data_IF_592879559577
#
_entry.id   IF_592879559577
#
_cell.length_a   1.000
_cell.length_b   1.000
_cell.length_c   1.000
_cell.angle_alpha   90.00
_cell.angle_beta   90.00
_cell.angle_gamma   90.00
#
_symmetry.space_group_name_H-M   'P 1'
#
loop_
_entity.id
_entity.type
_entity.pdbx_description
1 polymer ?
#
# COMPACT_ATOMS: atom_id res chain seq x y z
N UNK A 1 8.20 -27.96 -19.85
CA UNK A 1 7.36 -27.56 -18.99
C UNK A 1 8.43 -26.42 -18.34
N UNK A 2 8.06 -24.97 -18.42
CA UNK A 2 8.43 -23.88 -18.02
C UNK A 2 7.74 -23.89 -16.79
N UNK A 3 8.85 -23.57 -15.62
CA UNK A 3 8.75 -23.31 -14.00
C UNK A 3 8.03 -22.28 -14.07
N UNK A 4 6.71 -22.23 -13.21
CA UNK A 4 6.00 -21.10 -13.10
C UNK A 4 6.69 -19.90 -12.17
N UNK A 5 6.44 -18.90 -12.68
CA UNK A 5 6.67 -17.76 -11.90
C UNK A 5 6.75 -17.98 -10.62
N UNK A 6 7.73 -17.49 -9.63
CA UNK A 6 7.88 -17.39 -8.14
C UNK A 6 6.51 -16.31 -7.49
N UNK A 7 6.36 -15.01 -8.33
CA UNK A 7 5.01 -13.95 -8.20
C UNK A 7 3.66 -14.44 -8.74
N UNK A 8 3.57 -15.56 -9.55
CA UNK A 8 2.25 -16.06 -9.63
C UNK A 8 1.96 -17.22 -8.78
N UNK A 9 3.13 -17.62 -8.26
CA UNK A 9 2.87 -18.56 -6.98
C UNK A 9 2.62 -17.88 -5.58
N UNK A 10 3.23 -16.67 -5.46
CA UNK A 10 2.70 -15.71 -4.48
C UNK A 10 1.34 -15.06 -4.75
N UNK A 11 0.84 -14.55 -5.60
CA UNK A 11 -0.18 -14.32 -6.31
C UNK A 11 -1.33 -14.85 -5.47
N UNK A 12 -0.98 -16.21 -6.15
CA UNK A 12 -2.16 -17.30 -5.80
C UNK A 12 -2.37 -17.54 -4.19
N UNK A 13 -0.94 -17.65 -3.71
CA UNK A 13 -1.12 -17.78 -1.95
C UNK A 13 -1.63 -16.63 -1.39
N UNK A 14 -1.74 -15.64 -2.34
CA UNK A 14 -2.44 -14.35 -1.68
C UNK A 14 -3.43 -14.20 -1.47
N UNK A 15 -4.73 -14.71 -3.19
CA UNK A 15 -5.74 -14.72 -3.16
C UNK A 15 -6.20 -15.80 -1.99
N UNK A 16 -5.39 -17.47 -2.03
CA UNK A 16 -6.36 -17.86 -1.09
C UNK A 16 -5.93 -17.33 0.40
N UNK A 17 -4.99 -16.44 0.60
CA UNK A 17 -5.17 -15.96 1.84
C UNK A 17 -6.41 -15.13 2.27
N UNK A 18 -6.81 -14.75 0.98
CA UNK A 18 -7.83 -13.64 1.34
C UNK A 18 -9.21 -14.01 1.01
N UNK A 19 -9.54 -15.14 0.31
CA UNK A 19 -10.39 -16.75 0.59
C UNK A 19 -11.06 -16.75 2.05
N UNK A 20 -9.49 -17.49 2.66
CA UNK A 20 -9.46 -17.67 3.97
C UNK A 20 -9.85 -16.54 4.72
N UNK A 21 -10.19 -15.76 4.90
CA UNK A 21 -9.68 -14.40 5.94
C UNK A 21 -11.01 -13.15 5.59
N UNK A 22 -10.83 -12.96 4.66
CA UNK A 22 -12.02 -11.16 4.47
C UNK A 22 -12.52 -11.35 3.35
N UNK A 23 -12.29 -12.54 1.99
CA UNK A 23 -12.94 -12.28 1.11
C UNK A 23 -14.50 -13.58 0.78
N UNK A 24 -15.20 -12.93 1.88
CA UNK A 24 -16.18 -14.40 2.10
C UNK A 24 -17.68 -13.89 1.01
N UNK A 25 -18.67 -14.82 0.96
CA UNK A 25 -20.00 -14.37 0.33
C UNK A 25 -20.98 -14.69 1.30
N UNK A 26 -22.14 -13.92 1.22
CA UNK A 26 -23.17 -13.74 2.45
C UNK A 26 -24.06 -14.85 1.99
N UNK A 27 -25.25 -15.54 2.47
CA UNK A 27 -26.11 -16.37 2.22
C UNK A 27 -26.77 -15.66 1.32
N UNK A 28 -26.77 -14.54 0.69
CA UNK A 28 -27.59 -14.37 -0.44
C UNK A 28 -26.67 -14.02 -1.39
N UNK A 29 -25.89 -13.97 -1.35
CA UNK A 29 -24.76 -14.81 -2.41
C UNK A 29 -23.82 -13.53 -2.93
N UNK A 30 -23.42 -12.28 -2.05
CA UNK A 30 -23.10 -10.95 -1.98
C UNK A 30 -21.43 -11.19 -1.08
N UNK A 31 -20.76 -10.64 -2.41
CA UNK A 31 -19.08 -10.84 -1.85
C UNK A 31 -18.57 -9.67 -0.91
N UNK A 32 -18.20 -9.96 0.33
CA UNK A 32 -17.65 -8.86 1.39
C UNK A 32 -16.70 -7.38 0.70
N UNK A 33 -16.44 -7.61 -0.23
CA UNK A 33 -15.96 -6.72 -1.18
C UNK A 33 -17.15 -5.47 -1.71
N UNK A 34 -18.18 -6.32 -1.91
CA UNK A 34 -19.29 -5.61 -2.50
C UNK A 34 -19.95 -4.52 -1.72
N UNK A 35 -20.41 -3.54 -2.88
CA UNK A 35 -21.13 -2.40 -1.96
C UNK A 35 -22.48 -2.99 -2.03
N UNK A 36 -23.52 -3.46 -0.62
CA UNK A 36 -24.58 -4.08 -0.79
C UNK A 36 -25.75 -3.49 -1.47
N UNK A 37 -25.67 -2.14 -1.76
CA UNK A 37 -26.50 -1.38 -1.83
C UNK A 37 -26.64 -1.01 -3.52
N UNK A 38 -25.35 -1.76 -3.96
CA UNK A 38 -25.24 -1.29 -5.49
C UNK A 38 -24.89 -2.88 -6.63
N UNK A 39 -26.16 -3.06 -7.03
CA UNK A 39 -26.50 -4.61 -8.02
C UNK A 39 -25.49 -4.88 -8.84
N UNK A 40 -24.46 -3.33 -9.45
CA UNK A 40 -23.17 -3.59 -10.22
C UNK A 40 -22.09 -3.54 -9.53
N UNK A 41 -21.99 -3.41 -8.15
CA UNK A 41 -20.61 -4.03 -7.28
C UNK A 41 -21.08 -4.91 -6.99
N UNK A 42 -22.40 -5.74 -6.55
CA UNK A 42 -22.18 -7.14 -6.59
C UNK A 42 -22.15 -8.06 -7.43
N UNK A 43 -22.48 -7.81 -8.72
CA UNK A 43 -22.09 -8.68 -9.98
C UNK A 43 -20.96 -8.55 -10.42
N UNK A 44 -19.69 -7.10 -10.24
CA UNK A 44 -18.45 -7.49 -10.69
C UNK A 44 -17.72 -8.28 -9.14
N UNK A 45 -18.40 -7.55 -8.18
CA UNK A 45 -17.48 -8.80 -7.22
C UNK A 45 -17.75 -10.20 -7.41
N UNK A 46 -19.21 -10.73 -7.69
CA UNK A 46 -19.13 -12.10 -7.61
C UNK A 46 -18.39 -12.87 -8.93
N UNK A 47 -18.46 -12.20 -9.93
CA UNK A 47 -18.01 -12.46 -10.80
C UNK A 47 -16.07 -12.68 -10.90
N UNK A 48 -15.55 -11.37 -10.26
CA UNK A 48 -14.49 -11.40 -9.29
C UNK A 48 -14.53 -13.01 -8.46
N UNK A 49 -15.03 -12.98 -7.63
CA UNK A 49 -14.76 -13.63 -6.66
C UNK A 49 -15.16 -15.10 -7.22
N UNK A 50 -15.76 -15.59 -8.44
CA UNK A 50 -16.45 -16.78 -9.06
C UNK A 50 -15.16 -17.41 -9.47
N UNK A 51 -13.97 -15.97 -9.97
CA UNK A 51 -12.67 -16.58 -10.89
C UNK A 51 -11.89 -17.07 -9.93
N UNK A 52 -11.62 -16.77 -8.43
CA UNK A 52 -10.83 -16.84 -7.32
C UNK A 52 -11.51 -18.41 -6.84
N UNK A 53 -12.25 -18.90 -7.39
CA UNK A 53 -13.08 -19.44 -6.55
C UNK A 53 -13.57 -19.52 -5.16
N UNK A 54 -14.15 -18.48 -4.89
CA UNK A 54 -14.60 -18.46 -3.98
C UNK A 54 -15.70 -19.18 -3.42
N UNK A 55 -15.29 -20.38 -2.42
CA UNK A 55 -16.26 -21.59 -2.14
C UNK A 55 -16.84 -21.10 -0.40
N UNK A 56 -16.64 -20.32 0.59
CA UNK A 56 -16.36 -19.82 1.61
C UNK A 56 -17.50 -19.02 1.70
N UNK A 57 -18.73 -19.65 1.78
CA UNK A 57 -20.21 -19.28 2.78
C UNK A 57 -19.47 -18.72 4.04
N UNK A 58 -19.59 -17.16 4.35
CA UNK A 58 -19.19 -16.78 5.91
C UNK A 58 -20.01 -15.74 5.40
N UNK A 59 -20.15 -15.49 7.44
CA UNK A 59 -20.84 -14.15 7.64
C UNK A 59 -20.01 -13.10 7.24
N UNK A 60 -20.41 -11.89 6.87
CA UNK A 60 -19.41 -10.86 6.29
C UNK A 60 -19.18 -10.20 7.75
N UNK A 61 -17.77 -10.08 7.96
CA UNK A 61 -16.52 -9.60 9.36
C UNK A 61 -17.25 -8.34 9.01
N UNK A 62 -16.90 -7.26 10.30
CA UNK A 62 -17.32 -5.85 10.35
C UNK A 62 -16.53 -5.25 9.39
N UNK A 63 -16.73 -4.27 9.14
CA UNK A 63 -16.01 -3.72 7.51
C UNK A 63 -15.06 -3.41 8.43
N UNK A 64 -14.15 -3.25 9.55
CA UNK A 64 -12.77 -2.88 10.29
C UNK A 64 -12.17 -4.16 10.57
N UNK A 65 -12.57 -5.09 10.83
CA UNK A 65 -12.04 -6.67 10.68
C UNK A 65 -11.70 -6.91 9.77
N UNK A 66 -12.43 -7.19 8.31
CA UNK A 66 -11.98 -7.13 7.09
C UNK A 66 -10.90 -6.04 6.52
N UNK A 67 -10.71 -5.15 6.45
CA UNK A 67 -10.02 -3.95 6.60
C UNK A 67 -8.59 -4.73 7.32
N UNK A 68 -8.45 -5.07 8.21
CA UNK A 68 -7.50 -5.28 9.04
C UNK A 68 -6.74 -6.79 9.08
N UNK A 69 -7.83 -7.39 8.12
CA UNK A 69 -7.22 -8.70 7.55
C UNK A 69 -6.88 -8.10 6.35
N UNK A 70 -7.03 -7.61 6.01
CA UNK A 70 -6.79 -7.45 4.29
C UNK A 70 -4.98 -7.03 4.11
N UNK A 71 -5.11 -5.43 5.19
CA UNK A 71 -4.28 -5.46 5.55
C UNK A 71 -2.85 -6.04 6.08
N UNK A 72 -3.19 -6.71 6.97
CA UNK A 72 -1.77 -8.40 7.10
C UNK A 72 -1.57 -8.98 5.87
N UNK A 73 -2.46 -9.46 5.27
CA UNK A 73 -2.67 -10.47 3.93
C UNK A 73 -1.58 -9.60 3.21
N UNK A 74 -1.94 -8.31 2.80
CA UNK A 74 -0.96 -7.58 1.69
C UNK A 74 0.12 -7.22 2.66
N UNK A 75 0.59 -7.00 3.47
CA UNK A 75 1.59 -6.90 3.97
C UNK A 75 2.70 -8.23 4.09
N UNK A 76 1.79 -9.38 4.18
CA UNK A 76 2.45 -11.19 4.01
C UNK A 76 3.07 -11.09 2.37
N UNK A 77 2.07 -11.21 1.35
CA UNK A 77 2.23 -10.65 0.08
C UNK A 77 3.76 -9.75 -0.15
N UNK A 78 3.53 -8.37 0.55
CA UNK A 78 5.03 -7.40 -0.42
C UNK A 78 6.23 -8.11 0.48
N UNK A 79 6.05 -8.77 1.55
CA UNK A 79 7.06 -9.18 2.81
C UNK A 79 7.75 -10.70 1.78
N UNK A 80 6.72 -11.39 1.57
CA UNK A 80 7.05 -12.96 0.78
C UNK A 80 7.67 -12.52 -0.43
N UNK A 81 7.55 -11.28 -0.92
CA UNK A 81 7.37 -10.89 -2.73
C UNK A 81 8.95 -9.72 -2.46
N UNK A 82 8.60 -8.73 -2.50
CA UNK A 82 9.67 -7.79 -2.29
C UNK A 82 11.00 -8.29 -1.71
N UNK A 83 11.02 -8.69 -0.71
CA UNK A 83 12.18 -9.49 0.15
C UNK A 83 13.30 -10.46 -0.73
N UNK A 84 12.86 -10.87 -2.02
CA UNK A 84 13.34 -11.96 -2.43
C UNK A 84 14.27 -11.71 -3.32
N UNK A 85 14.00 -9.69 -3.81
CA UNK A 85 14.44 -8.63 -4.47
C UNK A 85 16.13 -8.33 -4.69
N UNK A 86 16.37 -8.81 -3.59
CA UNK A 86 17.57 -8.20 -2.97
C UNK A 86 18.99 -8.59 -3.85
N UNK A 87 18.92 -8.85 -5.22
CA UNK A 87 19.98 -9.04 -6.16
C UNK A 87 19.52 -7.56 -6.96
N UNK A 88 18.35 -7.58 -7.02
CA UNK A 88 17.62 -5.72 -7.79
C UNK A 88 17.74 -4.66 -7.37
N UNK A 89 18.02 -4.56 -5.59
CA UNK A 89 18.17 -4.06 -4.81
C UNK A 89 18.70 -3.92 -3.65
N UNK A 90 19.84 -4.12 -3.34
CA UNK A 90 20.53 -4.50 -2.24
C UNK A 90 20.15 -3.79 -1.17
N UNK A 91 20.32 -3.98 -0.06
CA UNK A 91 20.45 -3.45 1.35
C UNK A 91 19.23 -3.87 2.45
N UNK A 92 19.34 -3.99 3.65
CA UNK A 92 18.71 -4.30 4.50
C UNK A 92 17.28 -3.77 4.85
N UNK A 93 16.27 -4.42 4.25
CA UNK A 93 14.98 -4.00 3.85
C UNK A 93 14.06 -5.15 5.15
N UNK A 94 13.12 -3.90 5.41
CA UNK A 94 12.05 -4.74 6.33
C UNK A 94 10.23 -3.81 6.10
N UNK A 95 9.64 -5.18 6.02
CA UNK A 95 8.04 -4.77 5.29
C UNK A 95 7.20 -5.41 6.91
N UNK A 96 6.32 -3.75 7.24
CA UNK A 96 5.70 -4.01 8.62
C UNK A 96 4.01 -4.02 7.91
N UNK A 97 3.46 -4.63 8.74
CA UNK A 97 2.18 -4.36 8.84
C UNK A 97 1.95 -3.57 10.06
N UNK A 98 1.46 -2.05 9.62
CA UNK A 98 1.66 -1.17 11.08
C UNK A 98 0.32 -0.73 12.28
N UNK A 99 0.70 -2.03 13.16
CA UNK A 99 -0.82 -1.94 14.07
C UNK A 99 -1.24 -0.54 15.25
N UNK A 100 -0.09 -0.15 15.49
CA UNK A 100 -0.12 1.39 16.24
C UNK A 100 -1.10 2.43 15.65
N UNK A 101 -1.89 3.00 16.54
CA UNK A 101 -2.74 4.27 16.25
C UNK A 101 -1.64 5.50 16.96
N UNK A 102 -0.47 5.12 17.10
CA UNK A 102 -0.46 6.28 17.30
C UNK A 102 0.05 7.60 16.57
N UNK A 103 -0.05 8.61 16.12
CA UNK A 103 -0.42 9.76 15.50
C UNK A 103 1.74 9.95 14.98
N UNK A 104 2.28 9.46 15.53
CA UNK A 104 3.30 9.86 15.54
C UNK A 104 3.92 8.79 15.08
N UNK A 105 3.51 7.64 14.52
CA UNK A 105 4.43 6.49 14.42
C UNK A 105 5.43 6.77 13.12
N UNK A 106 4.78 7.70 12.29
CA UNK A 106 6.09 8.27 10.83
C UNK A 106 6.96 8.48 11.58
N UNK A 107 6.64 9.69 12.49
CA UNK A 107 7.87 9.89 13.27
C UNK A 107 9.47 9.04 13.63
N UNK A 108 9.12 8.06 13.64
CA UNK A 108 10.02 6.66 13.90
C UNK A 108 11.14 6.56 12.66
N UNK A 109 10.77 7.31 11.43
CA UNK A 109 11.81 7.45 10.36
C UNK A 109 12.51 8.56 9.98
N UNK A 110 13.54 8.46 9.49
CA UNK A 110 14.73 9.35 9.24
C UNK A 110 13.63 10.52 8.71
N UNK A 111 12.90 11.03 7.49
CA UNK A 111 12.23 11.86 6.85
C UNK A 111 11.46 12.47 7.83
N UNK A 112 10.93 11.76 8.94
CA UNK A 112 9.83 12.71 9.34
C UNK A 112 10.06 12.41 11.32
N UNK A 113 11.52 12.53 11.05
CA UNK A 113 11.54 12.30 12.62
C UNK A 113 11.64 13.76 13.44
N UNK A 114 12.09 14.96 12.74
CA UNK A 114 11.30 16.14 13.02
C UNK A 114 10.00 16.40 13.67
N UNK A 115 9.06 15.57 13.01
CA UNK A 115 7.54 15.79 13.87
C UNK A 115 7.39 15.33 14.98
N UNK A 116 8.19 14.83 15.65
CA UNK A 116 8.42 14.81 17.03
C UNK A 116 8.27 16.07 18.10
N UNK A 117 9.34 16.88 17.79
CA UNK A 117 9.86 18.40 17.99
C UNK A 117 8.92 19.22 17.89
N UNK A 118 8.33 19.07 16.16
CA UNK A 118 6.43 19.77 15.97
C UNK A 118 5.50 19.14 16.98
N UNK A 119 5.33 18.59 17.28
CA UNK A 119 4.11 18.04 18.23
C UNK A 119 4.55 18.10 19.60
N UNK A 120 5.81 18.66 19.70
CA UNK A 120 6.13 19.09 21.55
C UNK A 120 5.55 20.39 21.38
N UNK A 121 6.17 21.23 20.01
CA UNK A 121 5.89 22.97 20.29
C UNK A 121 4.65 23.43 20.03
N UNK A 122 3.52 22.48 19.25
CA UNK A 122 2.22 22.33 19.42
C UNK A 122 1.24 22.25 20.45
N UNK A 123 1.70 20.91 21.29
CA UNK A 123 1.15 20.73 22.87
C UNK A 123 1.64 22.11 23.73
N UNK A 124 2.43 23.54 23.48
CA UNK A 124 2.55 24.04 24.81
C UNK A 124 2.59 25.73 24.15
N UNK A 125 1.54 25.78 22.16
CA UNK A 125 1.15 26.81 22.15
C UNK A 125 -0.23 26.68 21.48
N UNK A 126 -1.10 26.39 21.85
CA UNK A 126 -2.48 26.29 21.75
C UNK A 126 -2.91 27.16 19.95
N UNK A 127 -2.28 28.71 19.68
CA UNK A 127 -2.60 28.99 18.38
C UNK A 127 -1.39 28.08 17.64
N UNK A 128 -0.19 27.63 17.74
CA UNK A 128 0.26 26.93 16.73
C UNK A 128 -0.45 25.87 16.46
N UNK A 129 -1.31 24.92 17.62
CA UNK A 129 -1.88 23.64 17.51
C UNK A 129 -2.67 23.92 16.21
N UNK A 130 -3.81 25.06 16.64
CA UNK A 130 -4.58 25.77 15.81
C UNK A 130 -4.41 25.58 14.14
N UNK A 131 -3.29 26.37 13.93
CA UNK A 131 -2.89 26.57 12.86
C UNK A 131 -2.24 24.95 12.11
N UNK A 132 -1.50 24.33 12.79
CA UNK A 132 -1.28 22.89 12.20
C UNK A 132 -1.93 22.32 12.30
N UNK A 133 -3.24 22.06 12.67
CA UNK A 133 -4.74 20.86 12.71
C UNK A 133 -3.94 19.52 12.60
N UNK A 134 -4.38 18.64 12.25
CA UNK A 134 -3.85 17.13 11.87
C UNK A 134 -2.79 16.78 10.71
N UNK A 135 -2.48 17.73 9.92
CA UNK A 135 -2.17 17.96 8.90
C UNK A 135 -0.20 16.93 8.60
N UNK A 136 0.17 16.85 9.87
CA UNK A 136 1.05 15.74 10.13
C UNK A 136 0.74 14.76 10.74
N UNK A 137 -0.27 14.23 10.63
CA UNK A 137 -0.62 12.84 11.37
C UNK A 137 -0.47 12.16 10.13
N UNK A 138 0.02 10.98 10.28
CA UNK A 138 0.25 9.83 9.14
C UNK A 138 0.26 8.51 10.03
N UNK A 139 -0.56 7.86 9.69
CA UNK A 139 -0.76 6.42 10.06
C UNK A 139 -1.03 5.02 9.03
N UNK A 140 0.22 4.81 8.21
CA UNK A 140 0.35 4.39 7.19
C UNK A 140 -0.25 2.76 8.05
N UNK A 141 -0.65 1.79 6.79
CA UNK A 141 -0.85 0.19 6.55
C UNK A 141 -0.39 -0.58 6.87
N UNK A 142 0.50 -0.62 5.96
CA UNK A 142 2.17 -1.30 5.48
C UNK A 142 3.06 -0.57 5.14
N UNK A 143 3.96 -0.79 5.57
CA UNK A 143 5.23 0.27 5.12
C UNK A 143 6.59 -0.73 4.69
N UNK A 144 7.47 -0.57 3.96
CA UNK A 144 8.67 -0.66 3.56
C UNK A 144 9.98 0.00 4.02
N UNK A 145 10.56 -0.67 4.64
CA UNK A 145 11.95 0.16 5.34
C UNK A 145 13.13 -0.13 4.88
N UNK A 146 14.47 0.77 4.88
CA UNK A 146 15.76 0.30 4.98
C UNK A 146 16.27 0.85 5.78
N UNK A 147 17.20 -0.20 6.60
CA UNK A 147 17.91 0.17 7.63
C UNK A 147 19.32 0.82 6.71
N UNK A 148 19.86 1.65 7.84
CA UNK A 148 21.32 2.71 7.59
C UNK A 148 22.61 1.55 7.26
N UNK A 149 23.17 1.71 6.49
CA UNK A 149 24.13 0.65 6.40
C UNK A 149 25.44 0.68 7.18
N UNK A 150 26.45 -0.13 7.46
CA UNK A 150 27.66 -0.04 8.41
C UNK A 150 29.08 0.18 7.15
N UNK A 151 29.67 1.39 7.62
CA UNK A 151 31.15 1.75 6.79
C UNK A 151 31.46 0.58 6.69
N UNK A 152 31.39 -0.38 7.11
CA UNK A 152 32.33 -1.95 6.53
C UNK A 152 30.97 -2.42 5.57
N UNK A 153 29.98 -1.75 5.59
CA UNK A 153 29.42 -2.58 3.94
C UNK A 153 29.85 -1.52 3.02
N UNK A 154 29.64 -0.35 3.27
CA UNK A 154 29.64 0.47 2.04
C UNK A 154 31.16 0.59 1.37
N UNK A 155 32.04 0.14 2.57
CA UNK A 155 33.56 0.56 2.09
C UNK A 155 33.79 -0.94 1.50
N UNK A 156 32.76 -2.00 0.98
CA UNK A 156 32.81 -2.87 0.55
C UNK A 156 32.73 -3.03 -1.45
N UNK A 157 33.61 -3.38 -2.23
CA UNK A 157 35.07 -3.36 -2.26
C UNK A 157 35.86 -2.91 -1.88
N UNK A 158 35.82 -1.21 -1.78
CA UNK A 158 36.37 -0.32 -1.80
C UNK A 158 36.21 0.27 -1.09
N UNK A 159 37.04 1.72 -0.37
CA UNK A 159 36.98 2.52 0.54
C UNK A 159 36.44 3.50 0.18
N UNK A 160 35.13 3.80 0.00
CA UNK A 160 34.52 4.72 -0.42
C UNK A 160 33.83 6.30 1.00
N UNK A 161 33.98 5.94 2.02
CA UNK A 161 33.94 6.77 3.17
C UNK A 161 35.15 6.36 3.95
N UNK A 162 35.47 7.38 4.91
CA UNK A 162 35.59 7.49 6.33
C UNK A 162 35.27 8.87 7.33
N UNK A 163 35.83 9.28 8.07
CA UNK A 163 35.69 10.22 9.06
C UNK A 163 35.60 11.69 8.69
N UNK A 164 35.81 11.47 7.46
CA UNK A 164 36.09 12.68 6.85
C UNK A 164 35.31 13.44 6.03
N UNK A 165 34.37 12.58 5.16
CA UNK A 165 33.84 12.22 4.24
C UNK A 165 32.46 11.66 4.67
N UNK A 166 31.47 12.21 3.13
CA UNK A 166 29.73 11.83 3.48
C UNK A 166 29.35 11.49 5.22
N UNK A 167 29.96 12.55 5.96
CA UNK A 167 29.35 12.23 7.70
C UNK A 167 28.22 12.64 7.49
N UNK A 168 27.00 13.02 6.80
CA UNK A 168 25.73 13.78 7.07
C UNK A 168 24.91 12.43 6.29
N UNK A 169 25.60 11.07 5.30
CA UNK A 169 24.50 10.80 4.70
C UNK A 169 23.30 9.79 5.43
N UNK A 170 22.40 9.90 5.12
CA UNK A 170 21.31 8.99 5.80
C UNK A 170 21.69 7.76 5.97
N UNK A 171 21.76 7.01 4.58
CA UNK A 171 21.98 5.26 4.34
C UNK A 171 23.79 4.97 5.50
N UNK A 172 24.63 6.32 5.73
CA UNK A 172 25.15 5.95 7.05
C UNK A 172 25.22 5.40 8.34
N UNK A 173 24.97 4.12 8.91
CA UNK A 173 24.77 3.81 10.34
C UNK A 173 25.72 5.09 11.00
N UNK A 174 24.75 5.29 11.97
CA UNK A 174 25.79 6.03 13.19
C UNK A 174 24.84 5.77 14.31
N UNK A 175 25.65 6.33 15.64
CA UNK A 175 24.58 6.65 16.88
C UNK A 175 23.32 7.24 16.46
N UNK A 176 22.33 6.76 16.62
CA UNK A 176 20.77 7.42 16.31
C UNK A 176 20.50 7.40 14.87
N UNK A 177 21.11 6.91 14.03
CA UNK A 177 20.42 6.60 12.94
C UNK A 177 19.09 6.29 13.16
N UNK A 178 18.06 6.13 12.18
CA UNK A 178 16.57 6.03 11.81
C UNK A 178 16.42 5.39 10.63
N UNK A 179 15.64 3.96 10.28
CA UNK A 179 15.63 3.57 9.51
C UNK A 179 14.93 4.68 8.39
N UNK A 180 15.33 4.47 6.60
CA UNK A 180 14.30 5.34 5.63
C UNK A 180 13.11 4.98 5.66
N UNK A 181 12.21 5.50 5.70
CA UNK A 181 10.92 5.23 4.94
C UNK A 181 11.38 4.68 3.44
N UNK A 182 10.61 3.73 3.19
CA UNK A 182 11.01 3.42 1.43
C UNK A 182 9.71 3.41 0.53
N UNK A 183 8.76 2.67 1.50
CA UNK A 183 6.91 2.86 1.27
C UNK A 183 6.11 2.61 1.82
N UNK A 184 5.29 3.61 1.64
CA UNK A 184 3.76 3.79 2.50
C UNK A 184 2.96 3.00 1.69
N UNK A 185 2.04 1.94 1.81
CA UNK A 185 1.11 1.54 1.37
C UNK A 185 -0.10 1.40 1.72
N UNK A 186 -1.44 1.99 1.45
CA UNK A 186 -2.84 2.65 2.19
C UNK A 186 -3.42 1.50 1.73
N UNK A 187 -4.25 0.34 2.85
CA UNK A 187 -5.30 -0.81 2.30
C UNK A 187 -6.30 -0.47 2.39
N UNK A 188 -6.89 -0.64 1.23
CA UNK A 188 -8.47 -0.32 1.37
C UNK A 188 -9.28 -1.34 0.85
N UNK A 189 -10.02 -2.06 1.57
CA UNK A 189 -10.68 -3.41 1.47
C UNK A 189 -12.04 -2.69 0.43
N UNK A 190 -12.63 -1.75 0.49
CA UNK A 190 -13.82 -0.79 -0.25
C UNK A 190 -13.72 0.60 -0.34
N UNK A 191 -13.76 1.43 -1.75
CA UNK A 191 -13.49 2.19 -1.58
C UNK A 191 -14.98 3.42 -1.48
N UNK A 192 -15.00 4.02 -0.23
CA UNK A 192 -16.31 5.27 -0.31
C UNK A 192 -15.68 6.43 -0.58
N UNK A 193 -16.22 7.57 -0.66
CA UNK A 193 -15.78 8.39 -0.50
C UNK A 193 -15.00 9.37 -0.06
N UNK A 194 -15.23 8.95 1.41
CA UNK A 194 -14.53 9.52 2.71
C UNK A 194 -12.68 8.49 2.44
N UNK A 195 -13.07 7.53 2.36
CA UNK A 195 -12.21 6.40 2.12
C UNK A 195 -11.14 7.10 1.35
N UNK A 196 -11.29 7.36 -0.36
CA UNK A 196 -10.51 8.05 -1.04
C UNK A 196 -10.44 9.13 -1.16
N UNK A 197 -10.45 10.09 -0.33
CA UNK A 197 -10.20 11.65 0.37
C UNK A 197 -8.97 11.25 1.33
N UNK A 198 -9.36 10.45 2.35
CA UNK A 198 -8.27 10.37 3.57
C UNK A 198 -6.88 9.64 2.80
N UNK A 199 -7.27 8.74 1.78
CA UNK A 199 -5.53 7.65 1.58
C UNK A 199 -4.83 9.26 0.42
N UNK A 200 -5.62 10.15 0.00
CA UNK A 200 -4.54 11.24 -0.48
C UNK A 200 -4.29 12.70 0.30
N UNK A 201 -5.22 12.64 1.37
CA UNK A 201 -4.95 13.47 2.49
C UNK A 201 -3.68 12.48 3.44
N UNK A 202 -3.60 11.83 3.71
CA UNK A 202 -2.60 10.89 3.92
C UNK A 202 -1.12 11.09 2.55
N UNK A 203 -1.47 10.91 1.68
CA UNK A 203 -0.67 10.86 0.44
C UNK A 203 0.03 12.54 0.73
N UNK A 204 -0.46 13.42 0.90
CA UNK A 204 -0.27 14.79 0.57
C UNK A 204 0.24 15.05 2.46
N UNK A 205 0.22 14.47 3.28
CA UNK A 205 0.88 14.72 4.30
C UNK A 205 2.16 14.17 4.36
N UNK A 206 2.25 12.97 3.93
CA UNK A 206 3.79 12.19 3.56
C UNK A 206 4.99 13.32 2.36
N UNK A 207 3.82 13.60 1.38
CA UNK A 207 4.75 15.04 0.65
C UNK A 207 5.08 15.96 1.18
N UNK A 208 4.36 16.68 2.30
CA UNK A 208 4.55 17.84 2.72
C UNK A 208 5.78 18.07 3.64
N UNK A 209 5.16 17.07 4.61
CA UNK A 209 6.44 16.83 5.86
C UNK A 209 7.35 15.93 5.76
N UNK A 210 7.59 15.35 4.81
CA UNK A 210 9.09 14.57 5.04
C UNK A 210 10.33 15.90 4.88
N UNK A 211 11.54 15.41 5.13
CA UNK A 211 12.85 15.94 4.76
C UNK A 211 13.49 14.92 4.54
N UNK A 212 14.42 14.97 2.96
CA UNK A 212 14.98 14.12 2.36
C UNK A 212 14.09 12.96 1.14
N UNK A 213 14.56 12.17 0.64
CA UNK A 213 13.70 11.13 -0.49
C UNK A 213 11.87 11.20 -0.10
N UNK A 214 11.26 11.33 -0.94
CA UNK A 214 10.29 10.94 -1.01
C UNK A 214 9.63 9.16 -0.89
N UNK A 215 9.57 8.47 0.09
CA UNK A 215 8.58 7.51 -0.19
C UNK A 215 7.59 7.14 -1.17
N UNK A 216 7.88 5.69 -1.53
CA UNK A 216 6.60 5.59 -2.58
C UNK A 216 5.48 5.39 -2.12
N UNK A 217 4.37 6.13 -2.04
CA UNK A 217 3.09 6.20 -2.15
C UNK A 217 1.84 5.87 -2.46
N UNK A 218 1.82 4.48 -2.23
CA UNK A 218 0.63 3.30 -3.13
C UNK A 218 -0.54 3.07 -2.10
N UNK A 219 -1.73 2.78 -3.27
CA UNK A 219 -2.58 2.51 -2.37
C UNK A 219 -3.08 0.73 -2.99
N UNK A 220 -3.35 -0.13 -1.97
CA UNK A 220 -4.00 -1.46 -2.73
C UNK A 220 -5.00 -1.64 -1.97
N UNK A 221 -6.01 -2.04 -3.34
CA UNK A 221 -7.53 -2.31 -3.08
C UNK A 221 -7.81 -3.19 -3.33
N UNK A 222 -9.36 -3.97 -3.14
CA UNK A 222 -9.91 -4.92 -3.67
C UNK A 222 -11.54 -4.16 -4.23
N UNK A 223 -11.94 -2.60 -4.07
CA UNK A 223 -13.04 -2.35 -4.36
C UNK A 223 -13.60 -2.97 -6.25
N UNK A 224 -14.29 -3.23 -6.31
CA UNK A 224 -14.59 -3.97 -7.47
C UNK A 224 -15.21 -3.18 -8.69
N UNK A 225 -15.94 -1.81 -8.44
CA UNK A 225 -15.84 -0.80 -9.76
C UNK A 225 -15.20 -0.02 -9.65
N UNK A 226 -14.87 0.24 -11.72
CA UNK A 226 -14.06 0.68 -11.81
C UNK A 226 -14.19 2.46 -11.91
N UNK A 227 -15.58 2.89 -11.65
CA UNK A 227 -15.79 4.17 -11.29
C UNK A 227 -15.03 4.70 -9.99
N UNK A 228 -15.39 3.76 -9.11
CA UNK A 228 -14.55 4.06 -7.36
C UNK A 228 -13.49 4.07 -7.78
N UNK A 229 -12.52 3.03 -8.57
CA UNK A 229 -11.31 3.09 -8.64
C UNK A 229 -10.52 3.86 -9.19
N UNK A 230 -11.25 4.69 -10.30
CA UNK A 230 -11.23 5.83 -10.92
C UNK A 230 -10.83 7.49 -9.94
N UNK A 231 -11.59 6.58 -8.99
CA UNK A 231 -11.71 8.39 -7.70
C UNK A 231 -10.84 8.44 -6.94
N UNK A 232 -9.78 7.06 -7.03
CA UNK A 232 -8.66 7.36 -6.36
C UNK A 232 -7.67 7.02 -7.02
N UNK A 233 -7.40 5.92 -8.33
CA UNK A 233 -6.17 6.38 -9.41
C UNK A 233 -6.12 7.53 -10.18
N UNK A 234 -7.24 8.02 -10.87
CA UNK A 234 -6.90 9.47 -11.91
C UNK A 234 -6.98 10.43 -10.54
N UNK A 235 -5.73 11.29 -11.35
CA UNK A 235 -5.30 12.66 -10.98
C UNK A 235 -3.52 12.50 -10.78
N UNK A 236 -2.82 13.64 -10.11
CA UNK A 236 -1.53 13.65 -10.22
C UNK A 236 -0.72 13.88 -8.98
N UNK A 237 0.16 13.65 -8.24
CA UNK A 237 1.10 14.06 -7.52
C UNK A 237 1.23 13.94 -5.93
N UNK A 238 -0.21 13.34 -5.71
CA UNK A 238 -0.04 12.39 -4.49
C UNK A 238 0.02 10.94 -4.46
N UNK A 239 -0.59 10.32 -5.17
CA UNK A 239 0.10 8.69 -5.27
C UNK A 239 0.43 8.58 -6.69
N UNK A 240 1.76 7.04 -6.07
CA UNK A 240 2.74 7.16 -7.04
C UNK A 240 1.56 5.93 -8.35
N UNK A 241 0.93 4.85 -7.55
CA UNK A 241 0.04 4.29 -8.67
C UNK A 241 -0.96 3.38 -7.35
N UNK A 242 -2.41 2.89 -8.23
CA UNK A 242 -2.78 1.98 -7.20
C UNK A 242 -2.94 0.85 -7.68
N UNK A 243 -2.95 -0.32 -7.21
CA UNK A 243 -3.00 -1.83 -7.10
C UNK A 243 -4.04 -2.47 -6.92
N UNK A 244 -4.56 -2.96 -7.52
CA UNK A 244 -5.89 -3.65 -7.42
C UNK A 244 -5.85 -5.53 -6.96
N UNK A 245 -5.74 -5.74 -6.50
CA UNK A 245 -5.98 -7.21 -5.49
C UNK A 245 -5.93 -8.55 -6.53
N UNK A 246 -6.92 -8.27 -7.61
CA UNK A 246 -7.38 -9.37 -8.76
C UNK A 246 -7.59 -8.60 -9.83
N UNK A 247 -6.79 -7.91 -10.89
CA UNK A 247 -6.86 -6.89 -11.82
C UNK A 247 -7.24 -7.87 -13.00
N UNK A 248 -6.40 -8.96 -13.49
CA UNK A 248 -6.96 -9.73 -14.29
C UNK A 248 -8.21 -10.08 -14.40
N UNK A 249 -8.50 -10.80 -13.12
CA UNK A 249 -9.97 -11.44 -12.90
C UNK A 249 -11.64 -10.27 -13.14
N UNK A 250 -10.89 -8.90 -12.36
CA UNK A 250 -11.60 -7.96 -12.87
C UNK A 250 -11.98 -7.33 -14.60
N UNK A 251 -10.85 -7.33 -15.01
CA UNK A 251 -10.59 -7.45 -16.67
C UNK A 251 -11.49 -8.33 -17.33
N UNK A 252 -11.58 -9.67 -16.99
CA UNK A 252 -12.26 -10.74 -17.64
C UNK A 252 -13.87 -10.69 -17.00
N UNK A 253 -13.70 -9.84 -15.85
CA UNK A 253 -15.52 -10.06 -16.03
C UNK A 253 -16.13 -9.24 -15.91
N UNK A 254 -15.74 -7.48 -16.24
CA UNK A 254 -16.14 -6.61 -17.20
C UNK A 254 -16.57 -7.29 -18.26
N UNK A 255 -15.44 -7.70 -19.10
CA UNK A 255 -15.94 -8.60 -20.26
C UNK A 255 -16.75 -9.62 -20.91
N UNK A 256 -17.04 -10.67 -19.64
CA UNK A 256 -18.32 -11.22 -19.28
C UNK A 256 -19.41 -10.55 -18.97
N UNK A 257 -19.46 -9.41 -18.45
CA UNK A 257 -21.12 -8.95 -18.18
C UNK A 257 -21.08 -8.08 -19.26
N UNK A 258 -20.23 -7.64 -20.51
CA UNK A 258 -20.72 -7.05 -21.48
C UNK A 258 -20.72 -5.49 -20.80
N UNK A 259 -19.93 -5.05 -19.84
CA UNK A 259 -19.89 -3.51 -19.17
C UNK A 259 -18.52 -2.78 -19.93
N UNK A 260 -19.27 -2.47 -20.98
CA UNK A 260 -18.16 -1.77 -22.05
C UNK A 260 -17.66 -0.53 -21.08
N UNK A 261 -18.77 0.70 -20.78
CA UNK A 261 -18.43 1.95 -20.35
C UNK A 261 -17.38 1.65 -19.14
N UNK A 262 -17.70 0.51 -17.96
CA UNK A 262 -16.50 -0.03 -16.70
C UNK A 262 -15.43 -0.15 -17.65
N UNK A 263 -15.43 -1.09 -18.69
CA UNK A 263 -14.04 -1.65 -18.79
C UNK A 263 -13.01 -0.50 -19.43
N UNK A 264 -13.90 0.73 -20.71
CA UNK A 264 -13.19 1.29 -20.69
C UNK A 264 -12.57 2.62 -19.62
N UNK A 265 -13.30 2.49 -19.19
CA UNK A 265 -12.39 3.54 -18.17
C UNK A 265 -11.57 2.61 -17.01
N UNK A 266 -11.72 1.35 -16.75
CA UNK A 266 -10.87 0.25 -16.22
C UNK A 266 -9.40 0.71 -17.37
N UNK A 267 -9.32 0.88 -18.79
CA UNK A 267 -8.68 0.83 -19.79
C UNK A 267 -7.35 1.78 -19.77
N UNK A 268 -8.45 3.25 -19.52
CA UNK A 268 -7.72 4.53 -19.15
C UNK A 268 -7.01 4.14 -18.10
N UNK A 269 -7.02 3.75 -16.99
CA UNK A 269 -6.52 3.98 -15.65
C UNK A 269 -5.09 2.90 -16.27
N UNK A 270 -5.59 1.60 -16.58
CA UNK A 270 -3.96 0.71 -16.75
C UNK A 270 -3.42 1.32 -17.56
N UNK A 271 -3.88 2.28 -19.24
CA UNK A 271 -2.87 2.31 -19.89
C UNK A 271 -2.30 3.58 -19.66
N UNK A 272 -2.85 4.29 -18.61
CA UNK A 272 -2.34 5.33 -18.20
C UNK A 272 -0.98 5.09 -16.93
N UNK A 273 -1.04 3.79 -16.90
CA UNK A 273 -0.16 3.47 -15.40
C UNK A 273 -0.56 3.80 -14.07
N UNK A 274 -1.41 4.18 -13.70
CA UNK A 274 -2.32 4.61 -13.22
C UNK A 274 -3.24 3.12 -12.17
N UNK A 275 -3.43 2.09 -12.63
CA UNK A 275 -3.27 0.98 -12.28
C UNK A 275 -3.01 -0.24 -12.44
N UNK A 276 -2.77 -1.03 -12.07
CA UNK A 276 -1.61 -2.50 -11.44
C UNK A 276 -2.67 -3.45 -11.08
N UNK A 277 -1.95 -4.54 -11.11
CA UNK A 277 -2.06 -5.66 -11.00
C UNK A 277 -1.22 -5.90 -8.78
N UNK A 278 -1.66 -6.30 -8.13
CA UNK A 278 -0.75 -6.84 -6.37
C UNK A 278 0.51 -7.41 -7.13
N UNK A 279 0.72 -7.93 -8.28
CA UNK A 279 1.73 -8.69 -8.93
C UNK A 279 2.42 -7.51 -9.56
N UNK A 280 2.65 -6.96 -9.34
CA UNK A 280 3.67 -5.86 -10.21
C UNK A 280 3.77 -4.58 -8.97
N UNK A 281 3.34 -4.63 -7.94
CA UNK A 281 3.76 -4.04 -6.52
C UNK A 281 5.08 -4.36 -6.41
N UNK A 282 5.80 -5.41 -6.43
CA UNK A 282 7.13 -5.69 -5.75
C UNK A 282 8.12 -5.21 -6.55
N UNK A 283 8.20 -5.43 -7.91
CA UNK A 283 8.99 -4.82 -8.80
C UNK A 283 8.63 -3.18 -9.17
N UNK A 284 7.80 -2.49 -8.80
CA UNK A 284 7.68 -1.14 -8.93
C UNK A 284 8.21 -0.48 -7.51
N UNK A 285 8.19 -1.32 -6.53
CA UNK A 285 9.10 -1.03 -5.02
C UNK A 285 10.26 -1.01 -5.71
N UNK A 286 11.12 -1.80 -6.31
CA UNK A 286 12.42 -2.09 -6.30
C UNK A 286 13.04 -0.96 -7.18
N UNK A 287 12.27 -0.27 -8.03
CA UNK A 287 12.48 1.11 -8.67
C UNK A 287 13.69 2.12 -7.60
#
# INVERSE_FOLDING_TARGET
>A
MYERADFADARMEFHKALLGSCLTIDPQGRPSNSDSSNQTSIAIAKGIADRLRAENVGERAAGQTAGNQFEAVCADFVRSTFLRLGHLRPGNWDVQHVRSRNRLEIARYEQYSHLVALERAARNDPDLAAALGSDYTIIPDVIVTRAPEEDTVINSPMRLVDETVSTLASLRQRDGSLPLLHASISCKWTIRSDRAQNARSEALNLIRNRKGPLPHIVVVTAEPTPSRLASIALGTGDLDCVYHFALYELQDTLAELGMADAADMLAVMVDGDRLKDISDLPLDLAV
#
